data_IF_354703346235
#
_entry.id   IF_354703346235
#
_cell.length_a   1.000
_cell.length_b   1.000
_cell.length_c   1.000
_cell.angle_alpha   90.00
_cell.angle_beta   90.00
_cell.angle_gamma   90.00
#
_symmetry.space_group_name_H-M   'P 1'
#
loop_
_entity.id
_entity.type
_entity.pdbx_description
1 polymer ?
#
# COMPACT_ATOMS: atom_id res chain seq x y z
N UNK A 1 -20.93 -8.40 -21.76
CA UNK A 1 -21.88 -7.85 -20.48
C UNK A 1 -21.13 -7.51 -19.78
N UNK A 2 -20.75 -5.93 -19.69
CA UNK A 2 -20.02 -5.44 -18.69
C UNK A 2 -20.31 -5.73 -17.33
N UNK A 3 -19.36 -6.18 -16.67
CA UNK A 3 -19.38 -6.77 -15.42
C UNK A 3 -19.26 -5.94 -14.45
N UNK A 4 -19.77 -5.79 -12.72
CA UNK A 4 -19.40 -5.25 -11.85
C UNK A 4 -17.83 -6.08 -11.39
N UNK A 5 -16.87 -4.79 -10.96
CA UNK A 5 -15.92 -5.55 -9.96
C UNK A 5 -16.33 -6.41 -9.13
N UNK A 6 -17.07 -6.03 -8.50
CA UNK A 6 -17.68 -7.30 -6.85
C UNK A 6 -18.29 -8.31 -7.43
N UNK A 7 -18.57 -8.12 -8.68
CA UNK A 7 -18.99 -10.02 -9.17
C UNK A 7 -17.66 -10.79 -8.64
N UNK A 8 -16.66 -10.63 -8.43
CA UNK A 8 -15.31 -11.33 -8.26
C UNK A 8 -14.95 -11.74 -6.61
N UNK A 9 -15.59 -10.55 -5.85
CA UNK A 9 -14.87 -10.14 -4.80
C UNK A 9 -15.77 -9.44 -3.29
N UNK A 10 -15.69 -9.64 -2.56
CA UNK A 10 -16.60 -9.99 -1.56
C UNK A 10 -16.31 -9.03 -0.53
N UNK A 11 -14.81 -8.06 -0.64
CA UNK A 11 -14.38 -7.44 0.77
C UNK A 11 -13.38 -6.30 -0.20
N UNK A 12 -13.37 -5.22 0.16
CA UNK A 12 -12.34 -4.32 0.11
C UNK A 12 -11.14 -4.11 1.20
N UNK A 13 -10.06 -4.00 0.53
CA UNK A 13 -8.93 -3.82 1.72
C UNK A 13 -8.28 -2.30 1.46
N UNK A 14 -8.44 -1.11 1.33
CA UNK A 14 -8.04 -0.01 0.63
C UNK A 14 -6.39 0.35 1.37
N UNK A 15 -5.88 0.94 1.01
CA UNK A 15 -4.56 2.03 1.84
C UNK A 15 -5.40 3.47 1.86
N UNK A 16 -5.07 3.86 2.87
CA UNK A 16 -5.56 5.52 3.25
C UNK A 16 -5.13 6.58 1.91
N UNK A 17 -3.50 6.94 2.74
CA UNK A 17 -3.16 8.15 2.19
C UNK A 17 -2.57 8.60 0.48
N UNK A 18 -3.25 9.04 -0.51
CA UNK A 18 -3.69 9.16 -1.45
C UNK A 18 -4.83 8.78 -2.10
N UNK A 19 -5.43 7.49 -1.75
CA UNK A 19 -6.82 6.90 -1.80
C UNK A 19 -7.98 7.08 -1.19
N UNK A 20 -8.06 7.75 0.18
CA UNK A 20 -9.15 7.99 0.74
C UNK A 20 -9.51 9.42 1.16
N UNK A 21 -7.93 10.26 1.74
CA UNK A 21 -7.72 11.41 2.11
C UNK A 21 -6.00 11.80 1.93
N UNK A 22 -5.68 13.17 1.77
CA UNK A 22 -3.99 13.43 2.00
C UNK A 22 -4.30 14.57 2.63
N UNK A 23 -3.30 14.33 3.68
CA UNK A 23 -2.87 14.65 4.88
C UNK A 23 -4.90 15.08 5.80
N UNK A 24 -4.85 16.17 5.68
CA UNK A 24 -6.26 16.42 6.50
C UNK A 24 -7.46 16.62 5.76
N UNK A 25 -7.41 16.36 4.24
CA UNK A 25 -8.51 16.20 3.27
C UNK A 25 -8.98 15.21 2.89
N UNK A 26 -10.34 15.16 2.64
CA UNK A 26 -10.65 13.72 1.84
C UNK A 26 -10.30 14.16 0.34
N UNK A 27 -10.36 12.63 -0.35
CA UNK A 27 -9.94 12.78 -1.54
C UNK A 27 -11.47 11.91 -2.08
N UNK A 28 -12.36 13.76 -2.96
CA UNK A 28 -13.64 13.22 -3.41
C UNK A 28 -13.59 12.03 -4.55
N UNK A 29 -14.27 11.59 -4.86
CA UNK A 29 -15.50 11.35 -3.89
C UNK A 29 -15.31 9.58 -2.99
N UNK A 30 -14.11 9.57 -2.57
CA UNK A 30 -13.85 8.50 -1.58
C UNK A 30 -14.86 8.16 -0.76
N UNK A 31 -15.23 9.04 0.21
CA UNK A 31 -16.30 8.89 0.99
C UNK A 31 -17.40 8.30 0.99
N UNK A 32 -17.79 8.96 0.12
CA UNK A 32 -19.40 8.56 -0.38
C UNK A 32 -19.88 6.94 -1.13
N UNK A 33 -18.46 6.80 -1.88
CA UNK A 33 -18.14 5.59 -2.32
C UNK A 33 -18.14 4.36 -1.43
N UNK A 34 -16.76 4.55 -0.38
CA UNK A 34 -16.89 3.83 1.31
C UNK A 34 -18.46 3.22 1.64
N UNK A 35 -18.92 5.00 2.10
CA UNK A 35 -20.29 4.69 2.24
C UNK A 35 -21.34 3.91 1.19
N UNK A 36 -21.27 4.00 0.22
CA UNK A 36 -22.27 3.18 -0.85
C UNK A 36 -21.67 1.81 -0.71
N UNK A 37 -20.75 1.03 -0.90
CA UNK A 37 -19.91 -0.12 -0.85
C UNK A 37 -20.13 -0.82 0.96
N UNK A 38 -20.37 0.49 2.00
CA UNK A 38 -21.32 -0.16 3.18
C UNK A 38 -22.47 -0.42 3.58
N UNK A 39 -23.61 0.09 2.65
CA UNK A 39 -24.74 0.05 2.20
C UNK A 39 -24.93 -0.80 1.30
N UNK A 40 -24.25 -1.72 0.59
CA UNK A 40 -23.96 -2.86 0.15
C UNK A 40 -23.62 -4.32 0.42
N UNK A 41 -23.28 -3.91 1.61
CA UNK A 41 -22.66 -4.80 2.45
C UNK A 41 -21.59 -6.01 2.33
N UNK A 42 -21.06 -4.50 1.77
CA UNK A 42 -19.02 -5.07 0.91
C UNK A 42 -18.72 -4.75 2.68
N UNK A 43 -17.85 -5.58 3.24
CA UNK A 43 -17.35 -4.97 4.43
C UNK A 43 -15.57 -3.90 3.63
N UNK A 44 -15.41 -3.18 4.60
CA UNK A 44 -14.06 -2.22 4.19
C UNK A 44 -12.95 -2.21 5.22
N UNK A 45 -12.19 -2.98 4.91
CA UNK A 45 -10.82 -2.79 5.76
C UNK A 45 -9.56 -1.76 5.31
N UNK A 46 -9.16 -0.88 6.03
CA UNK A 46 -7.36 -0.25 5.75
C UNK A 46 -6.53 -0.53 6.02
N UNK A 47 -5.54 -0.46 5.04
CA UNK A 47 -3.94 -0.82 5.42
C UNK A 47 -3.15 -0.04 5.28
N UNK A 48 -2.49 0.85 6.29
CA UNK A 48 -1.72 1.41 6.33
C UNK A 48 -0.01 0.80 6.72
N UNK A 49 1.27 1.81 6.21
CA UNK A 49 2.35 2.10 6.99
C UNK A 49 2.23 2.72 7.43
N UNK A 50 1.40 3.70 7.97
CA UNK A 50 1.55 4.67 9.27
C UNK A 50 1.23 3.86 10.06
N UNK A 51 2.87 3.89 11.35
CA UNK A 51 2.88 3.08 12.72
C UNK A 51 3.06 4.23 14.05
N UNK A 52 2.91 5.23 13.46
CA UNK A 52 2.88 6.57 14.19
C UNK A 52 1.61 6.83 14.79
N UNK A 53 0.27 6.48 13.70
CA UNK A 53 -0.99 6.92 15.09
C UNK A 53 -1.82 5.47 15.19
N UNK A 54 -2.47 5.21 16.26
CA UNK A 54 -3.49 4.57 16.74
C UNK A 54 -4.93 4.57 15.76
N UNK A 55 -4.95 3.26 15.84
CA UNK A 55 -6.25 3.50 14.48
C UNK A 55 -7.54 3.85 15.17
N UNK A 56 -7.50 4.10 16.51
CA UNK A 56 -8.94 4.99 16.64
C UNK A 56 -8.72 6.04 16.08
N UNK A 57 -7.53 6.98 16.89
CA UNK A 57 -7.35 8.31 15.91
C UNK A 57 -7.44 8.36 14.60
N UNK A 58 -6.83 7.10 13.48
CA UNK A 58 -7.33 7.32 11.77
C UNK A 58 -8.65 7.12 11.80
N UNK A 59 -9.76 5.91 12.66
CA UNK A 59 -10.83 5.92 12.97
C UNK A 59 -11.91 7.53 12.92
N UNK A 60 -11.46 7.75 13.54
CA UNK A 60 -11.87 9.73 14.07
C UNK A 60 -11.55 10.52 13.03
N UNK A 61 -10.45 10.38 12.33
CA UNK A 61 -10.50 11.23 10.83
C UNK A 61 -11.02 10.37 9.92
N UNK A 62 -11.39 9.45 9.88
CA UNK A 62 -12.56 9.14 8.60
C UNK A 62 -13.37 9.32 9.24
N UNK A 63 -14.25 9.18 10.36
CA UNK A 63 -15.72 9.65 10.33
C UNK A 63 -15.74 11.17 10.53
N UNK A 64 -14.30 11.73 10.58
CA UNK A 64 -14.66 13.30 10.40
C UNK A 64 -15.06 13.82 8.45
N UNK A 65 -14.72 12.77 8.00
CA UNK A 65 -14.64 12.98 6.48
C UNK A 65 -16.06 11.92 6.50
N UNK A 66 -16.96 11.69 7.07
CA UNK A 66 -18.09 11.10 7.07
C UNK A 66 -17.80 9.33 6.79
N UNK A 67 -16.86 8.67 6.72
CA UNK A 67 -16.28 7.43 6.62
C UNK A 67 -17.07 6.87 7.81
N UNK A 68 -17.45 5.70 8.41
CA UNK A 68 -17.63 4.59 9.16
C UNK A 68 -16.79 3.85 9.14
N UNK A 69 -16.05 3.50 10.05
CA UNK A 69 -14.95 2.34 10.44
C UNK A 69 -15.14 2.21 12.17
N UNK A 70 -15.01 0.77 12.35
CA UNK A 70 -14.45 0.70 13.53
C UNK A 70 -12.60 0.74 13.38
N UNK A 71 -12.10 0.65 15.16
CA UNK A 71 -10.73 0.71 15.16
C UNK A 71 -9.98 -0.27 14.69
N UNK A 72 -10.87 -1.49 14.36
CA UNK A 72 -10.63 -2.61 14.16
C UNK A 72 -10.62 -3.05 13.11
N UNK A 73 -10.83 -1.95 11.94
CA UNK A 73 -11.38 -2.46 10.39
C UNK A 73 -9.58 -1.37 10.47
N UNK A 74 -9.04 -1.41 10.92
CA UNK A 74 -7.47 -0.44 10.32
C UNK A 74 -6.37 -1.32 10.60
N UNK A 75 -5.53 -1.84 9.69
CA UNK A 75 -4.25 -3.09 10.16
C UNK A 75 -3.73 -1.72 9.54
N UNK A 76 -2.59 -1.59 10.85
CA UNK A 76 -1.99 -0.47 10.79
C UNK A 76 -0.39 -1.85 10.83
N UNK A 77 1.09 -1.29 9.92
CA UNK A 77 2.18 -1.69 10.58
C UNK A 77 2.86 -1.41 11.48
N UNK A 78 2.22 -0.76 12.48
CA UNK A 78 2.80 -1.39 13.66
C UNK A 78 2.70 -2.56 14.47
N UNK A 79 1.34 -2.35 14.10
CA UNK A 79 0.07 -3.66 14.69
C UNK A 79 0.78 -4.92 13.85
N UNK A 80 1.20 -5.24 12.66
CA UNK A 80 2.18 -5.90 12.23
C UNK A 80 3.39 -6.45 12.86
N UNK A 81 4.01 -5.21 12.95
CA UNK A 81 5.67 -5.72 13.04
C UNK A 81 5.83 -6.05 14.35
N UNK A 82 4.52 -6.18 15.62
CA UNK A 82 4.10 -6.31 16.83
C UNK A 82 3.90 -7.91 16.81
N UNK A 83 3.41 -8.34 15.72
CA UNK A 83 2.65 -9.89 15.30
C UNK A 83 4.04 -10.47 14.79
N UNK A 84 4.75 -9.82 13.55
CA UNK A 84 6.54 -10.35 13.92
C UNK A 84 7.24 -10.26 14.59
N UNK A 85 7.55 -9.39 15.65
CA UNK A 85 8.10 -9.80 17.19
C UNK A 85 7.62 -10.94 17.87
N UNK A 86 6.33 -11.21 17.71
CA UNK A 86 5.55 -12.14 18.58
C UNK A 86 6.64 -13.68 17.71
N UNK A 87 6.87 -13.67 16.24
CA UNK A 87 7.56 -15.09 15.90
C UNK A 87 8.83 -15.01 16.37
N UNK A 88 9.48 -13.99 16.62
CA UNK A 88 10.57 -13.59 16.86
C UNK A 88 11.36 -14.19 18.35
N UNK A 89 10.41 -13.57 19.64
CA UNK A 89 11.01 -13.51 20.79
C UNK A 89 10.01 -13.99 21.28
N UNK A 90 10.12 -14.95 22.71
CA UNK A 90 9.33 -14.82 23.81
C UNK A 90 8.27 -13.77 24.15
N UNK A 91 7.00 -14.10 24.20
CA UNK A 91 6.26 -13.27 25.83
C UNK A 91 7.21 -12.78 26.73
N UNK A 92 6.46 -11.65 26.86
CA UNK A 92 7.20 -10.91 28.07
C UNK A 92 9.00 -10.56 27.79
N UNK A 93 9.61 -10.24 26.36
CA UNK A 93 10.74 -9.65 26.36
C UNK A 93 10.93 -8.55 26.20
N UNK A 94 12.19 -7.89 26.40
CA UNK A 94 12.35 -6.57 26.65
C UNK A 94 12.86 -6.05 24.85
N UNK A 95 11.97 -5.06 24.67
CA UNK A 95 11.96 -4.53 23.37
C UNK A 95 12.45 -3.08 23.22
N UNK A 96 13.01 -3.18 22.38
CA UNK A 96 13.75 -1.80 22.41
C UNK A 96 12.75 -0.96 21.17
N UNK A 97 12.23 0.15 21.28
CA UNK A 97 11.59 0.72 20.67
C UNK A 97 11.94 2.11 19.80
N UNK A 98 12.17 2.05 18.30
CA UNK A 98 12.74 3.24 17.80
C UNK A 98 11.01 3.81 16.64
N UNK A 99 10.55 4.73 17.82
CA UNK A 99 9.61 5.53 17.25
C UNK A 99 8.92 5.58 18.25
N UNK A 100 7.62 6.22 18.12
CA UNK A 100 6.58 7.17 18.35
C UNK A 100 5.85 6.23 18.90
N UNK A 101 4.82 7.52 19.89
CA UNK A 101 3.98 6.81 21.65
C UNK A 101 2.72 5.59 20.58
N UNK A 102 2.53 6.03 19.59
CA UNK A 102 1.53 4.68 18.81
C UNK A 102 1.96 3.80 18.75
N UNK A 103 3.51 3.23 18.06
CA UNK A 103 4.27 1.92 18.18
C UNK A 103 4.76 1.33 19.49
N UNK A 104 5.03 2.13 20.59
CA UNK A 104 5.36 1.52 22.46
C UNK A 104 4.04 1.32 22.88
N UNK A 105 3.10 1.79 22.04
CA UNK A 105 1.40 1.16 22.77
C UNK A 105 1.08 0.05 22.32
N UNK A 106 1.70 -0.42 20.89
CA UNK A 106 1.26 -1.55 20.46
C UNK A 106 2.70 -2.69 20.55
N UNK A 107 3.73 -2.03 21.12
CA UNK A 107 4.63 -3.55 21.40
C UNK A 107 4.34 -3.82 23.03
N UNK A 108 3.49 -2.60 24.14
CA UNK A 108 2.63 -2.63 25.57
C UNK A 108 1.94 -3.80 25.60
N UNK A 109 1.07 -3.81 24.29
CA UNK A 109 -0.39 -4.59 23.75
C UNK A 109 0.11 -6.12 23.93
N UNK A 110 0.98 -5.63 22.96
CA UNK A 110 1.68 -7.11 22.64
C UNK A 110 1.99 -8.09 23.33
N UNK A 111 2.38 -7.75 24.48
CA UNK A 111 2.67 -8.39 25.82
C UNK A 111 4.34 -8.20 25.98
N UNK A 112 4.69 -7.42 25.71
CA UNK A 112 6.56 -6.90 25.23
C UNK A 112 6.25 -5.79 26.56
N UNK A 113 7.78 -5.80 27.09
CA UNK A 113 8.67 -4.75 27.84
C UNK A 113 9.03 -4.31 26.67
N UNK A 114 8.48 -2.71 27.21
CA UNK A 114 9.36 -1.33 26.35
C UNK A 114 10.26 -0.96 27.28
N UNK A 115 11.47 -0.76 26.38
CA UNK A 115 12.71 -0.14 27.15
C UNK A 115 13.65 0.45 26.04
N UNK A 116 14.41 1.70 26.35
CA UNK A 116 14.96 2.45 25.48
C UNK A 116 16.69 2.62 25.35
N UNK A 117 17.04 1.89 26.03
CA UNK A 117 18.73 1.68 26.00
C UNK A 117 18.90 -0.08 26.01
N UNK A 118 19.91 -0.05 24.91
CA UNK A 118 20.92 -1.11 24.76
C UNK A 118 21.36 -1.66 25.84
N UNK A 119 21.36 -1.10 26.81
CA UNK A 119 22.06 -1.48 28.21
C UNK A 119 20.93 -2.70 28.81
N UNK A 120 19.42 -2.06 28.62
CA UNK A 120 18.53 -3.09 29.23
C UNK A 120 18.59 -4.56 28.52
N UNK A 121 19.75 -4.67 27.58
CA UNK A 121 19.78 -6.22 26.83
C UNK A 121 18.71 -6.40 25.94
N UNK A 122 17.99 -5.64 25.32
CA UNK A 122 16.56 -6.26 24.07
C UNK A 122 16.68 -7.32 23.49
N UNK A 123 15.92 -8.07 23.85
CA UNK A 123 15.73 -9.52 22.37
C UNK A 123 15.69 -9.01 21.62
N UNK A 124 14.82 -7.66 21.18
CA UNK A 124 14.39 -6.98 20.04
C UNK A 124 14.43 -5.53 19.89
N UNK A 125 14.46 -5.20 18.03
CA UNK A 125 14.26 -4.01 18.34
C UNK A 125 13.49 -3.89 17.11
N UNK A 126 12.33 -2.77 17.55
CA UNK A 126 11.20 -2.70 16.77
C UNK A 126 11.53 -0.89 16.09
N UNK A 127 11.66 -0.60 14.83
CA UNK A 127 11.73 0.53 14.38
C UNK A 127 10.86 1.33 13.21
N UNK A 128 10.37 2.36 13.77
CA UNK A 128 9.73 3.10 13.32
C UNK A 128 9.67 4.98 13.23
N UNK A 129 8.70 4.95 11.87
CA UNK A 129 9.18 6.68 11.88
C UNK A 129 8.10 7.42 13.49
N UNK A 130 8.55 8.15 13.88
CA UNK A 130 8.43 9.52 14.71
C UNK A 130 9.06 10.94 14.28
N UNK A 131 8.78 11.95 14.09
CA UNK A 131 9.24 13.69 14.16
C UNK A 131 10.36 13.35 15.08
N UNK A 132 10.11 12.78 16.40
CA UNK A 132 11.42 13.12 17.20
C UNK A 132 12.40 12.28 17.65
N UNK A 133 12.53 10.97 16.41
CA UNK A 133 13.36 9.86 16.24
C UNK A 133 15.08 10.76 16.42
N UNK A 134 15.68 11.07 17.47
CA UNK A 134 16.82 11.29 17.05
C UNK A 134 17.94 10.14 17.13
N UNK A 135 19.65 10.65 16.70
CA UNK A 135 20.24 10.21 16.52
C UNK A 135 20.71 9.13 17.53
N UNK A 136 20.60 9.82 18.57
CA UNK A 136 20.28 8.41 19.94
C UNK A 136 19.80 7.37 19.87
N UNK A 137 18.26 7.59 19.14
CA UNK A 137 17.77 5.71 19.71
C UNK A 137 18.14 5.41 18.04
N UNK A 138 18.80 5.84 17.21
CA UNK A 138 19.26 4.99 15.92
C UNK A 138 20.65 4.29 16.48
N UNK A 139 21.45 5.22 17.40
CA UNK A 139 22.74 3.80 18.06
C UNK A 139 22.03 3.21 18.94
N UNK A 140 21.35 3.50 19.98
CA UNK A 140 20.87 2.96 20.77
C UNK A 140 20.27 1.41 20.37
N UNK A 141 19.55 1.37 18.44
CA UNK A 141 18.95 0.45 18.28
C UNK A 141 20.48 -0.77 17.71
N UNK A 142 20.85 0.39 16.92
CA UNK A 142 22.46 -0.36 16.28
C UNK A 142 23.53 -1.14 17.35
N UNK A 143 23.67 -0.65 18.79
CA UNK A 143 23.93 -1.12 19.61
C UNK A 143 23.29 -2.81 20.16
N UNK A 144 21.80 -2.44 20.49
CA UNK A 144 21.41 -3.84 20.86
C UNK A 144 21.45 -4.85 19.85
N UNK A 145 21.11 -4.36 18.00
CA UNK A 145 21.12 -4.96 16.86
C UNK A 145 22.60 -5.98 16.55
N UNK A 146 23.83 -5.55 16.97
CA UNK A 146 25.12 -5.87 17.29
C UNK A 146 25.34 -6.41 18.36
N UNK A 147 24.05 -6.35 19.51
CA UNK A 147 24.70 -7.20 21.03
C UNK A 147 23.73 -8.65 20.33
N UNK A 148 22.93 -8.73 19.40
CA UNK A 148 22.38 -10.20 19.02
C UNK A 148 20.52 -9.85 18.73
N UNK A 149 20.34 -8.32 19.24
CA UNK A 149 18.70 -8.07 19.47
C UNK A 149 18.22 -8.47 17.47
N UNK A 150 17.18 -9.04 17.92
CA UNK A 150 16.21 -9.60 16.44
C UNK A 150 16.09 -7.71 15.68
N UNK A 151 15.75 -7.46 14.67
CA UNK A 151 15.31 -6.31 14.29
C UNK A 151 14.41 -6.45 13.73
N UNK A 152 12.72 -5.64 13.54
CA UNK A 152 11.76 -5.19 13.06
C UNK A 152 11.65 -3.94 12.24
N UNK A 153 12.08 -3.72 11.56
CA UNK A 153 10.51 -2.72 10.90
C UNK A 153 9.14 -2.65 10.06
N UNK A 154 8.68 -1.13 11.27
CA UNK A 154 7.37 -0.97 10.96
C UNK A 154 7.07 -0.93 9.21
N UNK A 155 7.92 -0.33 8.69
CA UNK A 155 7.70 -0.26 6.91
C UNK A 155 9.35 0.28 6.61
N UNK A 156 9.51 0.45 5.27
CA UNK A 156 10.66 1.04 4.63
C UNK A 156 10.09 2.15 3.23
N UNK A 157 9.63 2.78 3.87
CA UNK A 157 9.21 3.75 3.34
C UNK A 157 10.02 4.71 3.07
N UNK A 158 10.76 5.24 2.11
CA UNK A 158 12.10 6.43 1.59
C UNK A 158 11.46 7.60 2.40
N UNK A 159 10.68 7.90 1.97
CA UNK A 159 10.40 9.48 1.91
C UNK A 159 8.75 10.14 2.55
N UNK A 160 8.33 10.76 3.24
CA UNK A 160 7.15 10.84 3.68
C UNK A 160 6.91 12.53 3.78
N UNK A 161 5.79 12.41 2.52
CA UNK A 161 4.76 14.10 1.66
C UNK A 161 4.44 14.77 2.94
N UNK A 162 4.76 15.54 3.18
CA UNK A 162 4.70 16.92 4.36
C UNK A 162 4.45 18.33 3.45
N UNK A 163 3.94 19.17 4.72
CA UNK A 163 3.24 20.31 4.05
C UNK A 163 4.16 21.08 3.47
N UNK A 164 5.82 20.97 3.94
CA UNK A 164 6.69 21.77 3.36
C UNK A 164 7.40 21.16 2.10
N UNK A 165 7.20 19.95 2.06
CA UNK A 165 7.94 19.05 0.78
C UNK A 165 8.10 17.73 1.56
N UNK A 166 8.79 17.34 0.68
CA UNK A 166 9.29 15.55 0.84
C UNK A 166 10.40 15.26 2.37
N UNK A 167 10.21 14.73 3.14
CA UNK A 167 10.65 14.35 3.90
C UNK A 167 11.27 13.33 4.41
N UNK A 168 12.55 12.98 5.02
CA UNK A 168 13.04 11.31 4.96
C UNK A 168 11.81 10.47 5.70
N UNK A 169 11.51 9.40 5.28
CA UNK A 169 10.80 8.23 5.89
C UNK A 169 11.50 7.24 6.61
N UNK A 170 10.64 5.98 7.31
CA UNK A 170 11.42 5.29 8.10
C UNK A 170 12.59 4.09 7.24
N UNK A 171 12.34 4.23 6.13
CA UNK A 171 13.41 3.65 5.17
C UNK A 171 14.66 3.89 5.32
N UNK A 172 14.61 5.36 5.34
CA UNK A 172 15.57 6.44 5.06
C UNK A 172 16.43 6.34 6.95
N UNK A 173 15.81 6.46 7.77
CA UNK A 173 15.77 6.03 9.09
C UNK A 173 16.76 4.90 9.75
N UNK A 174 15.84 3.43 8.58
CA UNK A 174 16.41 2.10 8.80
C UNK A 174 17.85 1.79 7.99
N UNK A 175 17.87 2.82 7.22
CA UNK A 175 19.33 2.84 5.96
C UNK A 175 20.04 3.07 6.92
N UNK A 176 20.14 4.18 7.74
CA UNK A 176 20.79 4.84 8.60
C UNK A 176 21.56 3.54 9.98
N UNK A 177 20.56 3.10 10.49
CA UNK A 177 20.97 1.56 10.95
C UNK A 177 21.87 0.69 10.48
N UNK A 178 21.13 0.17 9.49
CA UNK A 178 22.19 -0.62 8.36
C UNK A 178 22.73 -0.44 8.16
N UNK A 179 23.67 0.53 7.66
CA UNK A 179 24.87 1.02 7.56
C UNK A 179 25.88 0.62 8.86
N UNK A 180 25.69 0.79 9.81
CA UNK A 180 26.41 0.68 11.02
C UNK A 180 26.58 -1.03 11.71
N UNK A 181 25.17 -1.56 10.69
CA UNK A 181 25.07 -2.85 11.70
C UNK A 181 25.42 -4.16 10.23
N UNK A 182 25.33 -3.42 9.25
CA UNK A 182 25.25 -4.79 7.96
C UNK A 182 24.09 -5.60 8.03
N UNK A 183 23.68 -5.99 8.79
CA UNK A 183 22.09 -6.34 8.21
C UNK A 183 20.79 -5.70 8.41
N UNK A 184 20.09 -6.37 7.33
CA UNK A 184 18.56 -5.72 7.29
C UNK A 184 17.47 -6.30 8.38
N UNK A 185 16.52 -5.40 8.57
CA UNK A 185 15.24 -5.97 9.41
C UNK A 185 14.53 -6.72 8.06
N UNK A 186 13.48 -7.40 9.38
CA UNK A 186 12.20 -8.07 9.37
C UNK A 186 11.15 -6.76 8.83
N UNK A 187 10.70 -6.93 7.49
CA UNK A 187 10.00 -5.64 7.44
C UNK A 187 8.36 -6.12 7.22
N UNK A 188 7.54 -5.40 8.33
CA UNK A 188 6.25 -5.52 8.76
C UNK A 188 5.28 -5.16 7.35
N UNK A 189 5.80 -3.60 6.92
CA UNK A 189 4.55 -3.08 5.99
C UNK A 189 4.78 -3.23 4.65
N UNK A 190 3.34 -2.96 3.97
CA UNK A 190 3.54 -3.03 2.71
C UNK A 190 5.20 -2.28 1.69
N UNK A 191 5.36 -2.98 1.10
CA UNK A 191 5.20 -3.79 0.21
C UNK A 191 5.51 -5.86 0.58
N UNK A 192 5.53 -6.03 1.79
CA UNK A 192 6.06 -6.90 2.44
C UNK A 192 4.79 -8.20 2.99
N UNK A 193 4.70 -9.08 2.75
CA UNK A 193 3.22 -9.98 2.65
C UNK A 193 2.83 -9.84 3.96
N UNK A 194 3.80 -9.71 5.37
CA UNK A 194 3.11 -9.91 6.65
C UNK A 194 2.09 -8.74 6.76
N UNK A 195 1.64 -7.07 6.37
CA UNK A 195 0.56 -6.66 6.45
C UNK A 195 -0.45 -7.46 6.01
N UNK A 196 -0.66 -7.53 4.68
CA UNK A 196 -1.34 -8.23 3.38
C UNK A 196 -2.09 -9.46 4.36
N UNK A 197 -1.45 -10.30 4.49
CA UNK A 197 -1.39 -11.33 5.54
C UNK A 197 -2.29 -11.15 6.55
N UNK A 198 -2.00 -10.61 7.49
CA UNK A 198 -2.65 -10.00 8.61
C UNK A 198 -4.37 -9.62 8.30
N UNK A 199 -4.02 -8.63 7.82
CA UNK A 199 -5.45 -8.62 7.00
C UNK A 199 -6.46 -8.69 6.60
N UNK A 200 -5.99 -10.09 6.06
CA UNK A 200 -6.75 -10.90 4.87
C UNK A 200 -7.55 -11.65 6.21
N UNK A 201 -6.68 -12.75 6.99
CA UNK A 201 -6.92 -13.26 8.02
C UNK A 201 -7.96 -12.48 8.85
N UNK A 202 -7.86 -11.29 9.65
CA UNK A 202 -8.14 -10.06 10.24
C UNK A 202 -9.97 -10.41 9.70
N UNK A 203 -9.94 -10.22 8.50
CA UNK A 203 -11.13 -10.31 7.73
C UNK A 203 -12.16 -11.21 7.23
N UNK A 204 -11.20 -12.14 7.02
CA UNK A 204 -11.68 -13.71 7.28
C UNK A 204 -12.08 -13.99 8.22
N UNK A 205 -11.90 -14.12 9.38
CA UNK A 205 -12.31 -13.97 10.79
C UNK A 205 -13.48 -13.52 11.18
N UNK A 206 -13.45 -12.37 10.71
CA UNK A 206 -14.35 -11.49 11.41
C UNK A 206 -15.87 -11.03 10.75
N UNK A 207 -15.66 -11.34 9.31
CA UNK A 207 -16.73 -10.93 8.43
C UNK A 207 -17.05 -12.43 7.88
N UNK A 208 -16.24 -13.28 7.33
CA UNK A 208 -16.67 -14.79 6.96
C UNK A 208 -16.14 -14.65 5.39
N UNK A 209 -15.68 -13.70 5.15
CA UNK A 209 -15.29 -13.19 3.57
C UNK A 209 -13.92 -13.96 3.15
N UNK A 210 -13.94 -14.03 1.43
CA UNK A 210 -12.24 -15.38 1.29
C UNK A 210 -11.94 -14.59 0.20
N UNK A 211 -12.57 -13.21 -0.85
CA UNK A 211 -12.16 -12.94 -2.04
C UNK A 211 -11.92 -11.47 -1.99
N UNK A 212 -10.87 -11.23 -1.23
CA UNK A 212 -9.89 -9.43 -1.56
C UNK A 212 -9.95 -9.07 -2.78
N UNK A 213 -10.04 -7.54 -2.89
CA UNK A 213 -9.65 -6.47 -3.83
C UNK A 213 -9.14 -5.75 -3.11
N UNK A 214 -7.95 -5.19 -3.59
CA UNK A 214 -6.70 -4.49 -2.56
C UNK A 214 -7.05 -3.00 -3.49
N UNK A 215 -7.32 -1.97 -2.80
CA UNK A 215 -7.11 -0.69 -3.75
C UNK A 215 -5.75 0.10 -2.92
N UNK A 216 -4.67 0.91 -4.22
CA UNK A 216 -3.89 1.49 -3.78
C UNK A 216 -3.66 2.51 -4.35
N UNK A 217 -2.78 3.48 -4.32
CA UNK A 217 -1.91 4.21 -5.33
C UNK A 217 -0.95 4.48 -5.57
N UNK A 218 -0.11 3.44 -5.25
CA UNK A 218 1.06 3.32 -5.17
C UNK A 218 1.92 2.10 -5.45
N UNK A 219 2.25 1.85 -7.09
CA UNK A 219 2.73 0.69 -7.29
C UNK A 219 3.65 -0.05 -6.69
N UNK A 220 5.00 0.79 -5.85
CA UNK A 220 5.91 0.03 -5.38
C UNK A 220 5.05 -0.67 -4.01
N UNK A 221 4.19 -0.14 -3.57
CA UNK A 221 3.96 -0.36 -2.12
C UNK A 221 3.33 -1.50 -2.13
N UNK A 222 1.68 -0.92 -2.80
CA UNK A 222 -0.08 -1.48 -2.77
C UNK A 222 0.33 -2.22 -3.57
N UNK A 223 0.61 -2.28 -5.01
CA UNK A 223 0.23 -3.30 -6.24
C UNK A 223 1.27 -4.11 -6.03
N UNK A 224 2.52 -3.80 -6.23
CA UNK A 224 3.57 -5.07 -5.67
C UNK A 224 2.75 -6.16 -4.59
N UNK A 225 2.72 -5.63 -3.18
CA UNK A 225 2.76 -6.21 -2.32
C UNK A 225 1.25 -6.99 -2.50
N UNK A 226 0.37 -6.94 -2.84
CA UNK A 226 -1.21 -7.34 -3.20
C UNK A 226 -0.74 -8.42 -4.18
N UNK A 227 0.63 -8.02 -4.80
CA UNK A 227 0.26 -9.42 -6.07
C UNK A 227 1.05 -10.48 -5.56
N UNK A 228 2.09 -9.87 -4.79
CA UNK A 228 3.08 -10.81 -3.58
C UNK A 228 2.30 -11.97 -3.11
N UNK A 229 1.22 -11.35 -2.72
CA UNK A 229 0.36 -11.91 -1.90
C UNK A 229 -0.89 -12.82 -2.87
N UNK A 230 -0.88 -12.41 -4.23
CA UNK A 230 -1.81 -13.17 -4.75
C UNK A 230 -3.51 -12.84 -4.67
N UNK A 231 -3.55 -11.49 -3.70
CA UNK A 231 -4.39 -10.86 -3.90
C UNK A 231 -4.53 -9.66 -5.50
N UNK A 232 -6.16 -9.73 -5.53
CA UNK A 232 -6.24 -8.59 -7.12
C UNK A 232 -6.13 -7.45 -6.83
N UNK A 233 -5.46 -6.92 -7.42
CA UNK A 233 -4.93 -5.50 -6.87
C UNK A 233 -5.90 -4.12 -8.00
N UNK A 234 -6.51 -3.19 -7.59
CA UNK A 234 -6.82 -1.62 -8.41
C UNK A 234 -5.93 -0.82 -7.99
N UNK A 235 -5.01 0.16 -9.03
CA UNK A 235 -4.27 0.89 -9.37
C UNK A 235 -5.50 2.45 -8.81
N UNK A 236 -5.26 2.80 -8.04
CA UNK A 236 -6.27 4.30 -8.22
C UNK A 236 -5.16 5.92 -8.70
N UNK A 237 -5.52 6.24 -9.16
CA UNK A 237 -4.46 7.50 -10.06
C UNK A 237 -5.24 8.72 -9.51
N UNK A 238 -5.42 8.79 -8.41
CA UNK A 238 -5.50 10.10 -7.44
C UNK A 238 -4.50 10.31 -6.71
N UNK A 239 -3.21 9.48 -6.13
CA UNK A 239 -2.38 9.64 -5.61
C UNK A 239 -0.97 9.38 -6.66
N UNK A 240 0.02 8.98 -5.81
CA UNK A 240 1.78 8.53 -6.14
C UNK A 240 1.89 8.31 -7.69
N UNK A 241 1.18 7.23 -7.88
CA UNK A 241 1.78 6.43 -8.60
C UNK A 241 1.26 7.24 -10.38
N UNK A 242 2.13 7.25 -11.41
CA UNK A 242 1.58 7.84 -12.52
C UNK A 242 1.14 7.10 -13.49
N UNK A 243 0.74 7.53 -14.62
CA UNK A 243 -0.04 6.82 -15.72
C UNK A 243 1.55 6.22 -16.67
N UNK A 244 2.52 6.93 -16.62
CA UNK A 244 3.58 6.63 -17.34
C UNK A 244 4.61 5.05 -16.44
N UNK A 245 4.33 5.65 -14.84
CA UNK A 245 4.83 4.42 -14.43
C UNK A 245 3.91 2.75 -14.07
N UNK A 246 2.73 2.97 -14.11
CA UNK A 246 2.08 1.89 -14.70
C UNK A 246 2.21 1.44 -16.03
N UNK A 247 2.64 2.23 -17.35
CA UNK A 247 3.04 1.92 -18.49
C UNK A 247 3.99 0.83 -18.35
N UNK A 248 4.88 0.83 -17.65
CA UNK A 248 6.57 0.90 -17.69
C UNK A 248 6.08 -0.20 -16.68
N UNK A 249 5.08 -1.05 -16.09
CA UNK A 249 5.59 -1.67 -14.86
C UNK A 249 5.75 -3.65 -15.67
N UNK A 250 7.27 -4.20 -14.78
CA UNK A 250 7.25 -5.41 -15.18
C UNK A 250 5.96 -6.25 -14.07
N UNK A 251 5.91 -7.46 -14.10
CA UNK A 251 5.05 -8.17 -14.36
C UNK A 251 4.13 -8.25 -12.41
N UNK A 252 4.93 -7.94 -11.57
CA UNK A 252 4.89 -7.76 -10.41
C UNK A 252 3.93 -6.75 -9.44
N UNK A 253 4.46 -5.29 -10.64
CA UNK A 253 4.11 -4.36 -10.74
C UNK A 253 2.72 -3.76 -11.43
N UNK A 254 2.11 -5.10 -12.06
CA UNK A 254 1.00 -4.80 -13.06
C UNK A 254 -0.27 -4.89 -12.04
N UNK A 255 -1.30 -4.06 -12.02
CA UNK A 255 -2.26 -3.95 -11.31
C UNK A 255 -3.52 -4.52 -12.08
N UNK A 256 -3.97 -5.87 -11.64
CA UNK A 256 -5.41 -6.09 -12.10
C UNK A 256 -6.65 -5.23 -12.82
N UNK A 257 -6.71 -4.50 -12.19
CA UNK A 257 -7.67 -3.08 -12.54
C UNK A 257 -6.63 -1.54 -12.11
N UNK A 258 -7.09 -0.96 -13.07
CA UNK A 258 -6.56 0.24 -13.38
C UNK A 258 -7.72 1.02 -13.39
N UNK A 259 -8.20 2.24 -12.25
CA UNK A 259 -9.34 3.45 -11.95
C UNK A 259 -8.70 4.76 -12.14
N UNK A 260 -9.17 6.02 -12.25
CA UNK A 260 -9.13 7.37 -12.49
C UNK A 260 -9.39 7.93 -11.08
N UNK A 261 -10.77 7.17 -10.88
CA UNK A 261 -11.90 7.56 -9.18
C UNK A 261 -11.78 6.31 -8.74
N UNK A 262 -12.03 6.67 -7.53
CA UNK A 262 -12.93 5.27 -6.35
C UNK A 262 -14.25 5.40 -6.79
N UNK A 263 -14.81 6.34 -7.53
CA UNK A 263 -16.29 6.10 -8.23
C UNK A 263 -16.63 5.21 -9.06
N UNK A 264 -15.22 4.89 -10.03
CA UNK A 264 -15.47 3.61 -10.60
C UNK A 264 -15.59 2.39 -10.22
N UNK A 265 -15.31 1.79 -8.69
CA UNK A 265 -15.47 0.78 -8.00
C UNK A 265 -17.32 0.49 -8.21
N UNK A 266 -18.23 1.61 -8.67
CA UNK A 266 -19.26 1.07 -8.51
C UNK A 266 -19.96 0.90 -10.24
N UNK A 267 -19.03 1.02 -11.28
CA UNK A 267 -19.29 1.23 -12.38
C UNK A 267 -19.06 -0.32 -13.08
N UNK A 268 -19.72 -0.62 -14.44
CA UNK A 268 -19.09 -1.29 -14.98
C UNK A 268 -17.55 -1.37 -15.61
N UNK A 269 -16.97 -2.82 -15.16
CA UNK A 269 -15.68 -2.54 -15.48
C UNK A 269 -14.97 -2.62 -16.91
N UNK A 270 -14.91 -1.35 -17.82
CA UNK A 270 -14.13 -1.73 -19.34
C UNK A 270 -12.75 -2.09 -19.42
N UNK A 271 -12.99 -3.82 -19.54
CA UNK A 271 -11.74 -4.75 -19.78
C UNK A 271 -11.13 -4.67 -21.16
N UNK A 272 -9.92 -4.63 -21.15
CA UNK A 272 -9.30 -4.39 -22.57
C UNK A 272 -9.55 -5.71 -23.13
N UNK A 273 -10.42 -5.65 -24.50
CA UNK A 273 -10.21 -7.03 -25.59
C UNK A 273 -9.18 -6.38 -26.55
N UNK A 274 -8.90 -7.47 -27.10
CA UNK A 274 -7.67 -8.37 -28.19
C UNK A 274 -8.85 -7.33 -29.75
N UNK A 275 -8.06 -6.66 -30.15
CA UNK A 275 -8.60 -6.17 -31.80
C UNK A 275 -7.60 -6.79 -32.54
N UNK A 276 -8.37 -6.36 -34.07
CA UNK A 276 -7.14 -6.72 -35.07
C UNK A 276 -5.49 -6.54 -34.62
N UNK A 277 -5.56 -5.25 -34.22
CA UNK A 277 -3.94 -4.80 -33.90
C UNK A 277 -3.41 -3.95 -32.29
N UNK A 278 -4.59 -4.57 -31.80
CA UNK A 278 -4.26 -3.88 -30.13
C UNK A 278 -5.45 -3.99 -29.23
N UNK A 279 -5.20 -3.33 -28.59
CA UNK A 279 -6.84 -3.80 -27.53
C UNK A 279 -7.47 -2.12 -27.57
N UNK A 280 -8.83 -2.33 -27.55
CA UNK A 280 -9.93 -1.60 -27.09
C UNK A 280 -10.50 -2.05 -25.58
N UNK A 281 -10.32 -0.30 -24.93
CA UNK A 281 -11.19 -0.45 -23.48
C UNK A 281 -12.21 0.36 -23.77
N UNK A 282 -13.42 0.28 -23.11
CA UNK A 282 -14.87 0.98 -22.78
C UNK A 282 -14.58 2.02 -24.35
N UNK A 283 -14.32 3.10 -24.73
CA UNK A 283 -14.47 4.27 -25.78
C UNK A 283 -12.80 4.14 -26.63
N UNK A 284 -11.85 3.53 -26.16
CA UNK A 284 -10.86 3.83 -26.56
C UNK A 284 -10.16 2.71 -27.19
N UNK A 285 -9.51 2.89 -28.41
CA UNK A 285 -8.53 2.08 -29.25
C UNK A 285 -6.99 2.10 -29.25
N UNK A 286 -6.46 1.34 -29.09
CA UNK A 286 -4.89 1.87 -28.84
C UNK A 286 -4.39 0.36 -29.44
N UNK A 287 -3.53 1.01 -30.66
CA UNK A 287 -2.59 -0.11 -31.86
C UNK A 287 -1.28 -0.42 -31.53
N UNK A 288 -0.73 -1.45 -32.06
CA UNK A 288 0.63 -1.82 -31.84
C UNK A 288 1.01 -1.60 -33.52
N UNK A 289 1.84 -1.12 -34.08
CA UNK A 289 2.45 -1.21 -35.33
C UNK A 289 3.89 -1.07 -35.55
N UNK A 290 4.57 -2.39 -35.45
CA UNK A 290 5.90 -2.57 -35.54
C UNK A 290 6.65 -2.32 -33.65
N UNK A 291 6.80 -1.27 -33.56
CA UNK A 291 7.40 -0.71 -32.00
C UNK A 291 6.64 0.54 -31.57
N UNK A 292 5.73 0.47 -32.57
CA UNK A 292 5.02 2.19 -32.05
C UNK A 292 3.78 1.63 -31.86
N UNK A 293 3.47 2.20 -30.36
CA UNK A 293 2.26 2.07 -30.03
C UNK A 293 1.12 3.45 -29.40
N UNK A 294 0.19 3.22 -30.59
CA UNK A 294 -0.66 4.94 -31.21
C UNK A 294 -2.15 4.68 -30.62
N UNK A 295 -2.49 5.93 -30.37
CA UNK A 295 -4.13 5.92 -30.10
C UNK A 295 -4.79 5.65 -31.41
N UNK A 296 -5.83 5.60 -31.94
CA UNK A 296 -6.51 5.17 -32.55
C UNK A 296 -7.68 5.56 -32.72
N UNK A 297 -8.70 5.01 -31.38
CA UNK A 297 -10.11 6.55 -31.19
C UNK A 297 -10.01 6.52 -29.86
N UNK A 298 -10.89 7.59 -29.33
CA UNK A 298 -11.28 7.78 -27.77
C UNK A 298 -10.37 8.98 -27.38
N UNK A 299 -10.13 9.11 -25.84
CA UNK A 299 -9.79 10.75 -25.40
C UNK A 299 -8.24 9.89 -24.96
N UNK A 300 -7.27 10.48 -25.40
CA UNK A 300 -5.46 9.88 -24.74
C UNK A 300 -6.00 10.11 -23.14
N UNK A 301 -6.11 11.04 -22.85
CA UNK A 301 -6.33 11.62 -21.42
C UNK A 301 -7.35 10.61 -20.51
N UNK A 302 -7.95 9.49 -21.14
CA UNK A 302 -9.47 8.73 -20.09
C UNK A 302 -8.26 7.41 -19.86
N UNK A 303 -8.85 6.96 -18.50
CA UNK A 303 -8.52 5.81 -18.14
C UNK A 303 -8.84 4.43 -19.06
N UNK A 304 -9.75 4.59 -20.10
CA UNK A 304 -10.35 3.53 -20.96
C UNK A 304 -8.53 3.80 -22.08
N UNK A 305 -8.03 4.67 -22.73
CA UNK A 305 -7.36 4.87 -22.93
C UNK A 305 -5.93 4.41 -22.60
N UNK A 306 -5.52 4.61 -21.39
CA UNK A 306 -4.31 4.40 -20.44
C UNK A 306 -4.81 2.16 -20.29
N UNK A 307 -5.96 1.77 -20.18
CA UNK A 307 -6.26 0.46 -19.98
C UNK A 307 -5.94 -0.23 -21.06
N UNK A 308 -5.96 -0.15 -22.47
CA UNK A 308 -5.74 -0.42 -23.32
C UNK A 308 -4.62 0.07 -24.05
N UNK A 309 -3.53 0.86 -23.85
CA UNK A 309 -2.18 0.73 -23.83
C UNK A 309 -1.40 -0.12 -22.86
N UNK A 310 -1.78 -0.08 -21.33
CA UNK A 310 -1.25 -0.87 -20.49
C UNK A 310 -1.60 -2.42 -21.31
N UNK A 311 -2.73 -2.68 -21.49
CA UNK A 311 -2.84 -4.26 -22.06
C UNK A 311 -1.79 -4.50 -23.34
N UNK A 312 -1.96 -3.62 -24.48
CA UNK A 312 -1.03 -3.61 -25.50
C UNK A 312 0.69 -3.92 -24.94
N UNK A 313 1.07 -2.55 -24.59
CA UNK A 313 2.55 -3.26 -23.50
C UNK A 313 2.66 -4.42 -23.20
N UNK A 314 1.61 -4.68 -22.17
CA UNK A 314 2.07 -6.07 -21.14
C UNK A 314 1.42 -7.22 -22.09
N UNK A 315 1.25 -6.92 -22.95
CA UNK A 315 1.15 -8.53 -23.92
C UNK A 315 2.28 -8.32 -25.47
N UNK A 316 3.06 -6.87 -25.50
CA UNK A 316 3.94 -6.92 -26.87
C UNK A 316 4.94 -7.89 -26.55
N UNK A 317 5.81 -8.87 -27.57
CA UNK A 317 6.74 -9.36 -27.29
C UNK A 317 8.35 -8.23 -27.24
N UNK A 318 8.13 -6.95 -27.28
CA UNK A 318 9.11 -5.83 -27.48
C UNK A 318 9.00 -5.77 -26.14
N UNK A 319 9.94 -5.52 -25.54
CA UNK A 319 10.47 -4.53 -24.24
C UNK A 319 9.45 -3.69 -23.88
N UNK A 320 9.24 -2.78 -23.05
CA UNK A 320 8.43 -1.06 -23.07
C UNK A 320 10.08 -0.52 -23.17
N UNK A 321 10.98 -0.34 -23.39
CA UNK A 321 12.26 0.28 -23.83
C UNK A 321 12.37 0.27 -25.12
N UNK A 322 12.45 -0.56 -25.80
CA UNK A 322 12.04 -0.88 -27.31
C UNK A 322 11.11 -0.29 -27.94
N UNK A 323 9.31 -0.10 -27.29
CA UNK A 323 8.31 0.55 -28.07
C UNK A 323 8.19 2.18 -27.78
N UNK A 324 7.94 2.57 -28.92
CA UNK A 324 7.63 3.94 -28.98
C UNK A 324 6.01 4.43 -28.37
N UNK A 325 6.16 5.04 -27.79
CA UNK A 325 4.51 4.99 -26.89
C UNK A 325 4.22 6.40 -27.31
N UNK A 326 3.11 6.73 -27.86
CA UNK A 326 2.52 8.18 -28.02
C UNK A 326 2.84 9.08 -26.58
N UNK A 327 3.11 9.65 -26.44
CA UNK A 327 3.30 10.62 -25.25
C UNK A 327 1.79 11.07 -24.82
N UNK A 328 0.79 11.22 -25.39
CA UNK A 328 -0.38 11.80 -24.56
C UNK A 328 -0.72 10.67 -23.94
N UNK A 329 -0.39 9.51 -24.07
CA UNK A 329 -1.25 8.26 -23.58
C UNK A 329 -0.82 7.99 -22.00
N UNK A 330 0.40 8.95 -21.48
CA UNK A 330 0.85 8.36 -20.38
C UNK A 330 1.24 9.86 -19.78
N UNK A 331 1.22 11.50 -20.45
CA UNK A 331 1.50 12.54 -19.89
C UNK A 331 0.01 13.28 -19.42
#
# INVERSE_FOLDING_TARGET
MASLIWDQFDYLLSDLDGVVYEGLKSISPAPEVLGELASLGIPVGYVTNNSSRRAAAIAEQLLGFGVRCAPDDIIGSGQTGVALLAEQVPAGSRVLVVGGDGLRDWVSRGGFEVVDSADAHPAAVIQGFAPDVSWRNLAEAAFAIQAGAKWVATNSDWTLPQERGMAPGNGTLVSAVHTAVGQLPLVAGKPEAPIFELAKAHFEAKYGVKQPLFLGDRIDTDITGANKVGMASVLVLTGVSTRKEVLGQRLEGRPRYIIGSMSELLEPYAYPRATKRGYRSGSAEVELRGSKVRLVEGDPTSVDALRAACAVVYTSKTPIFGLDVEPALYE
#
